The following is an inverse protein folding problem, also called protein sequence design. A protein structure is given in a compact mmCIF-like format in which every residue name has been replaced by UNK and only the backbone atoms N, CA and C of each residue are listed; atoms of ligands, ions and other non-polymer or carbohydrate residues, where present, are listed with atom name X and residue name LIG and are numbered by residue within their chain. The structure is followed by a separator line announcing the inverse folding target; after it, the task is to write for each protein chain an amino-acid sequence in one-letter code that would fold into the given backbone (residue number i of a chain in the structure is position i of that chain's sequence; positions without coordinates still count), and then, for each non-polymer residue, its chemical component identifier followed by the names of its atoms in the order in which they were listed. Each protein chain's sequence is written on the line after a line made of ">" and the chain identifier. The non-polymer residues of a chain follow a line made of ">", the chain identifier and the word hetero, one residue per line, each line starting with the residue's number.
data_IF_397633384112
#
_entry.id   IF_397633384112
#
_cell.length_a   1.000
_cell.length_b   1.000
_cell.length_c   1.000
_cell.angle_alpha   90.00
_cell.angle_beta   90.00
_cell.angle_gamma   90.00
#
_symmetry.space_group_name_H-M   'P 1'
#
loop_
_entity.id
_entity.type
_entity.pdbx_description
1 polymer ?
#
# COMPACT_ATOMS: atom_id res chain seq x y z
N UNK A 1 -7.07 28.30 21.66
CA UNK A 1 -7.97 27.15 21.25
C UNK A 1 -8.09 26.92 19.40
N UNK A 2 -6.74 26.35 19.21
CA UNK A 2 -6.40 26.56 17.90
C UNK A 2 -6.77 25.15 16.96
N UNK A 3 -7.16 25.60 15.57
CA UNK A 3 -7.52 24.74 15.07
C UNK A 3 -5.95 24.14 14.52
N UNK A 4 -5.95 22.80 14.59
CA UNK A 4 -4.63 21.77 13.91
C UNK A 4 -4.89 21.92 12.38
N UNK A 5 -3.95 22.39 11.63
CA UNK A 5 -4.43 22.42 10.03
C UNK A 5 -3.72 21.12 9.53
N UNK A 6 -4.69 20.20 8.88
CA UNK A 6 -4.63 19.49 8.01
C UNK A 6 -4.32 20.01 6.85
N UNK A 7 -3.03 20.18 6.49
CA UNK A 7 -2.45 20.61 4.86
C UNK A 7 -1.87 19.11 3.98
N UNK A 8 -3.12 18.92 3.26
CA UNK A 8 -2.68 18.06 2.05
C UNK A 8 -2.90 19.02 0.90
N UNK A 9 -1.92 19.82 0.09
CA UNK A 9 -1.84 20.61 -0.64
C UNK A 9 -2.12 19.54 -1.71
N UNK A 10 -3.30 19.71 -1.96
CA UNK A 10 -4.51 19.37 -3.02
C UNK A 10 -3.93 20.32 -4.53
N UNK A 11 -2.91 19.79 -5.26
CA UNK A 11 -2.56 21.21 -6.26
C UNK A 11 -2.83 20.12 -7.50
N UNK A 12 -3.65 20.84 -8.35
CA UNK A 12 -4.08 20.13 -9.42
C UNK A 12 -2.81 19.68 -10.69
N UNK A 13 -1.72 20.12 -10.01
CA UNK A 13 -0.16 19.41 -10.89
C UNK A 13 0.43 19.15 -10.29
N UNK A 14 0.70 17.67 -11.19
CA UNK A 14 2.29 16.76 -10.29
C UNK A 14 3.20 17.11 -9.58
N UNK A 15 3.57 17.19 -8.72
CA UNK A 15 4.17 17.02 -7.62
C UNK A 15 5.80 16.31 -8.31
N UNK A 16 6.31 16.64 -9.02
CA UNK A 16 8.12 17.05 -9.31
C UNK A 16 8.32 18.15 -10.19
N UNK A 17 9.42 19.05 -9.66
CA UNK A 17 10.00 19.83 -10.04
C UNK A 17 10.98 19.35 -11.70
N UNK A 18 10.41 20.07 -12.53
CA UNK A 18 11.37 19.13 -14.06
C UNK A 18 10.66 17.48 -15.05
N UNK A 19 9.25 17.23 -14.44
CA UNK A 19 8.65 16.59 -15.32
C UNK A 19 7.49 16.93 -15.80
N UNK A 20 7.40 17.65 -16.48
CA UNK A 20 5.61 18.59 -17.30
C UNK A 20 4.99 16.84 -17.95
N UNK A 21 4.96 15.69 -17.70
CA UNK A 21 4.35 14.82 -17.80
C UNK A 21 2.98 14.71 -17.44
N UNK A 22 1.96 15.15 -18.32
CA UNK A 22 0.44 14.77 -18.13
C UNK A 22 -0.44 13.63 -18.43
N UNK A 23 -0.69 13.68 -16.88
CA UNK A 23 -1.97 12.45 -16.31
C UNK A 23 -3.07 13.33 -16.09
N UNK A 24 -4.43 12.34 -16.90
CA UNK A 24 -5.82 12.53 -16.51
C UNK A 24 -6.07 10.73 -16.02
N UNK A 25 -6.90 11.07 -15.11
CA UNK A 25 -7.69 10.30 -13.80
C UNK A 25 -9.59 10.73 -13.84
N UNK A 26 -9.78 9.75 -14.16
CA UNK A 26 -11.32 9.96 -14.37
C UNK A 26 -12.23 8.21 -13.39
N UNK A 27 -12.76 8.61 -12.52
CA UNK A 27 -13.41 7.44 -11.87
C UNK A 27 -15.13 7.56 -12.17
N UNK A 28 -15.94 7.01 -12.40
CA UNK A 28 -17.41 6.53 -12.51
C UNK A 28 -17.92 4.69 -12.42
N UNK A 29 -19.31 4.75 -12.17
CA UNK A 29 -19.91 3.99 -12.17
C UNK A 29 -19.98 3.07 -13.65
N UNK A 30 -19.79 3.38 -14.87
CA UNK A 30 -20.43 3.32 -16.23
C UNK A 30 -19.08 3.59 -17.16
N UNK A 31 -17.90 3.82 -16.97
CA UNK A 31 -16.93 4.44 -17.67
C UNK A 31 -16.82 3.49 -18.69
N UNK A 32 -16.98 2.85 -19.73
CA UNK A 32 -16.15 1.52 -20.95
C UNK A 32 -15.24 2.22 -21.93
N UNK A 33 -14.85 1.36 -22.28
CA UNK A 33 -13.75 1.45 -23.34
C UNK A 33 -13.84 1.93 -24.71
N UNK A 34 -15.05 1.40 -24.86
CA UNK A 34 -15.75 2.64 -26.49
C UNK A 34 -15.88 4.23 -25.96
N UNK A 35 -15.59 4.51 -24.81
CA UNK A 35 -15.12 6.06 -24.65
C UNK A 35 -13.99 6.95 -25.02
N UNK A 36 -13.07 5.62 -24.92
CA UNK A 36 -11.63 6.53 -25.36
C UNK A 36 -11.34 6.45 -27.34
N UNK A 37 -12.28 5.90 -27.84
CA UNK A 37 -13.05 5.94 -29.32
C UNK A 37 -13.28 7.04 -29.72
N UNK A 38 -14.29 8.31 -28.79
CA UNK A 38 -14.44 9.18 -29.75
C UNK A 38 -13.76 10.37 -29.64
N UNK A 39 -13.91 11.11 -30.71
CA UNK A 39 -13.31 12.07 -30.97
C UNK A 39 -13.03 13.06 -29.92
N UNK A 40 -13.86 13.21 -29.02
CA UNK A 40 -13.91 14.15 -27.73
C UNK A 40 -14.38 13.41 -26.18
N UNK A 41 -13.48 12.28 -26.36
CA UNK A 41 -13.48 11.35 -25.07
C UNK A 41 -13.21 12.32 -24.08
N UNK A 42 -12.07 13.60 -23.78
CA UNK A 42 -12.24 13.97 -22.55
C UNK A 42 -12.97 14.52 -22.15
N UNK A 43 -13.84 15.48 -23.14
CA UNK A 43 -15.27 16.18 -22.92
C UNK A 43 -16.27 15.17 -22.21
N UNK A 44 -16.25 13.87 -22.52
CA UNK A 44 -17.40 13.10 -22.36
C UNK A 44 -16.98 12.70 -21.13
N UNK A 45 -15.74 12.07 -20.51
CA UNK A 45 -15.40 11.95 -19.68
C UNK A 45 -15.56 13.09 -18.13
N UNK A 46 -15.33 13.98 -18.35
CA UNK A 46 -15.85 15.41 -17.51
C UNK A 46 -17.43 15.29 -17.09
N UNK A 47 -18.16 15.17 -18.42
CA UNK A 47 -19.69 14.84 -18.00
C UNK A 47 -19.75 13.87 -17.68
N UNK A 48 -19.67 12.45 -17.61
CA UNK A 48 -20.01 11.43 -17.26
C UNK A 48 -18.97 10.95 -16.16
N UNK A 49 -18.18 11.25 -15.56
CA UNK A 49 -16.77 10.73 -14.75
C UNK A 49 -16.79 11.85 -13.97
N UNK A 50 -15.99 11.35 -12.71
CA UNK A 50 -15.15 12.10 -11.26
C UNK A 50 -13.83 12.36 -11.78
N UNK A 51 -13.29 13.22 -11.85
CA UNK A 51 -11.91 13.73 -12.09
C UNK A 51 -11.20 13.39 -11.00
N UNK A 52 -9.72 13.38 -10.84
CA UNK A 52 -8.80 13.38 -9.83
C UNK A 52 -8.69 14.38 -8.39
N UNK A 53 -9.01 14.22 -7.22
CA UNK A 53 -9.35 14.54 -6.69
C UNK A 53 -10.52 14.68 -5.78
N UNK A 54 -11.48 13.81 -6.78
CA UNK A 54 -13.31 14.18 -6.06
C UNK A 54 -13.60 12.73 -5.35
N UNK A 55 -14.96 13.12 -5.28
CA UNK A 55 -15.67 11.87 -4.65
C UNK A 55 -16.28 10.95 -5.62
N UNK A 56 -16.39 9.53 -5.62
CA UNK A 56 -17.50 8.75 -6.21
C UNK A 56 -18.65 9.14 -5.69
N UNK A 57 -19.93 9.45 -6.81
CA UNK A 57 -20.98 9.32 -6.08
C UNK A 57 -21.39 7.97 -5.44
N UNK A 58 -22.65 8.09 -4.78
CA UNK A 58 -22.72 6.39 -4.31
C UNK A 58 -23.27 5.37 -5.08
N UNK A 59 -22.89 4.33 -5.20
CA UNK A 59 -22.45 3.53 -6.09
C UNK A 59 -23.95 2.22 -6.56
N UNK A 60 -24.13 2.40 -7.77
CA UNK A 60 -25.17 2.15 -8.61
C UNK A 60 -25.25 0.53 -8.50
N UNK A 61 -24.24 -0.30 -8.15
CA UNK A 61 -24.43 -1.55 -8.14
C UNK A 61 -23.00 -2.26 -8.86
N UNK A 62 -22.29 -1.54 -9.82
CA UNK A 62 -21.64 -2.13 -10.11
C UNK A 62 -19.93 -1.79 -9.79
N UNK A 63 -19.01 -2.43 -9.73
CA UNK A 63 -17.48 -2.22 -9.71
C UNK A 63 -16.87 -0.39 -9.95
N UNK A 64 -16.40 0.32 -9.49
CA UNK A 64 -16.31 1.31 -10.36
C UNK A 64 -14.98 1.31 -11.47
N UNK A 65 -15.23 1.67 -12.66
CA UNK A 65 -14.18 1.92 -13.65
C UNK A 65 -13.35 2.96 -13.69
N UNK A 66 -12.51 3.31 -14.12
CA UNK A 66 -11.66 4.64 -14.11
C UNK A 66 -10.98 4.62 -15.54
N UNK A 67 -11.10 6.23 -15.88
CA UNK A 67 -10.00 6.24 -17.27
C UNK A 67 -8.87 6.66 -16.87
N UNK A 68 -7.78 5.90 -17.25
CA UNK A 68 -6.77 6.86 -16.90
C UNK A 68 -5.64 6.87 -18.57
N UNK A 69 -5.05 8.59 -18.75
CA UNK A 69 -4.74 8.54 -20.18
C UNK A 69 -3.39 9.49 -19.39
N UNK A 70 -2.44 9.36 -20.33
CA UNK A 70 -1.07 9.95 -19.57
C UNK A 70 0.10 10.01 -21.10
N UNK A 71 0.28 11.15 -20.97
CA UNK A 71 1.56 11.84 -22.29
C UNK A 71 2.94 11.88 -21.83
N UNK A 72 3.67 11.60 -22.23
CA UNK A 72 5.06 12.15 -21.51
C UNK A 72 5.13 13.68 -22.04
N UNK A 73 6.39 13.57 -21.39
CA UNK A 73 7.16 15.14 -21.41
C UNK A 73 7.46 15.21 -23.01
N UNK A 74 7.81 16.05 -23.71
CA UNK A 74 8.03 16.38 -25.05
C UNK A 74 9.84 16.30 -24.95
N UNK A 75 10.32 16.88 -23.65
CA UNK A 75 11.63 16.86 -23.62
C UNK A 75 12.16 15.72 -22.85
N UNK A 76 10.86 14.73 -21.94
CA UNK A 76 11.02 13.87 -21.40
C UNK A 76 11.62 12.31 -21.72
N UNK A 77 11.39 11.10 -20.50
CA UNK A 77 11.55 10.12 -21.33
C UNK A 77 10.42 9.37 -22.23
N UNK A 78 10.59 8.00 -22.21
CA UNK A 78 8.55 7.45 -22.61
C UNK A 78 8.67 6.83 -21.67
N UNK A 79 7.05 6.77 -21.74
CA UNK A 79 6.39 5.87 -20.65
C UNK A 79 6.56 4.52 -20.68
N UNK A 80 6.67 4.04 -19.33
CA UNK A 80 6.82 2.52 -19.18
C UNK A 80 5.65 1.94 -18.96
N UNK A 81 4.98 2.49 -17.34
CA UNK A 81 3.71 1.76 -17.45
C UNK A 81 2.69 2.60 -16.71
N UNK A 82 1.56 2.36 -16.62
CA UNK A 82 0.26 3.11 -15.16
C UNK A 82 0.67 2.07 -14.81
N UNK A 83 0.20 2.68 -13.48
CA UNK A 83 -0.35 1.54 -12.20
C UNK A 83 -0.99 2.20 -11.56
N UNK A 84 -2.66 1.25 -11.28
CA UNK A 84 -3.74 1.87 -10.17
C UNK A 84 -3.07 1.72 -8.47
N UNK A 85 -3.35 2.67 -8.31
CA UNK A 85 -2.99 1.92 -6.33
C UNK A 85 -4.57 2.48 -6.26
N UNK A 86 -5.08 1.23 -5.46
CA UNK A 86 -6.33 1.66 -4.40
C UNK A 86 -5.90 0.99 -3.17
N UNK A 87 -6.06 2.57 -2.55
CA UNK A 87 -6.24 2.13 -0.69
C UNK A 87 -6.80 1.82 -0.15
N UNK A 88 -7.50 0.76 0.99
CA UNK A 88 -8.83 0.34 1.60
C UNK A 88 -8.68 0.57 2.99
N UNK A 89 -9.59 0.35 4.06
CA UNK A 89 -9.61 0.32 5.35
C UNK A 89 -10.77 -1.00 5.38
N UNK A 90 -10.26 -1.70 6.11
CA UNK A 90 -10.88 -2.64 7.02
C UNK A 90 -10.73 -3.09 8.16
N UNK A 91 -11.70 -3.15 9.33
CA UNK A 91 -11.58 -3.16 10.37
C UNK A 91 -10.32 -2.53 11.13
N UNK A 92 -10.19 -1.36 10.64
CA UNK A 92 -9.43 -0.32 10.95
C UNK A 92 -7.67 -0.46 10.68
N UNK A 93 -7.48 -1.35 9.81
CA UNK A 93 -6.69 -1.83 8.97
C UNK A 93 -6.44 -0.66 7.59
N UNK A 94 -5.28 -0.27 7.40
CA UNK A 94 -5.08 -0.33 6.27
C UNK A 94 -4.18 -1.08 4.60
N UNK A 95 -4.81 -0.82 3.65
CA UNK A 95 -4.49 -1.86 2.95
C UNK A 95 -4.51 -1.39 1.96
N UNK A 96 -3.70 -1.65 0.85
CA UNK A 96 -3.14 -1.09 -0.56
C UNK A 96 -2.86 -2.31 -1.56
N UNK A 97 -3.14 -1.94 -2.53
CA UNK A 97 -3.18 -2.40 -3.50
C UNK A 97 -2.78 -2.08 -5.30
N UNK A 98 -1.63 -2.26 -5.65
CA UNK A 98 -1.10 -1.81 -7.28
C UNK A 98 -1.38 -2.49 -7.95
N UNK A 99 -1.74 -2.19 -8.90
CA UNK A 99 -2.25 -2.79 -10.42
C UNK A 99 -1.20 -2.33 -11.44
N UNK A 100 -0.79 -3.03 -12.37
CA UNK A 100 0.25 -2.47 -13.52
C UNK A 100 -1.78 -2.71 -14.79
N UNK A 101 -1.88 -1.48 -15.08
CA UNK A 101 -3.13 -1.23 -16.16
C UNK A 101 -3.21 -0.92 -17.39
N UNK A 102 -1.41 -0.22 -17.78
CA UNK A 102 -1.35 -0.05 -19.20
C UNK A 102 0.31 -0.14 -18.96
N UNK A 103 0.47 -0.62 -19.99
CA UNK A 103 2.01 -0.88 -20.43
C UNK A 103 2.60 -1.14 -21.63
N UNK A 104 3.80 -0.23 -21.98
CA UNK A 104 4.50 -0.25 -23.19
C UNK A 104 5.19 -1.42 -23.78
N UNK A 105 5.39 -1.77 -25.07
CA UNK A 105 6.13 -2.88 -25.24
C UNK A 105 5.35 -4.13 -25.49
N UNK A 106 5.78 -5.54 -25.98
CA UNK A 106 5.01 -6.72 -25.32
C UNK A 106 5.12 -7.42 -24.59
N UNK A 107 5.30 -6.75 -23.12
CA UNK A 107 5.26 -7.75 -22.04
C UNK A 107 4.19 -8.35 -21.64
N UNK A 108 4.67 -9.27 -21.06
CA UNK A 108 3.21 -10.28 -21.11
C UNK A 108 3.50 -10.51 -19.07
N UNK A 109 2.72 -10.26 -18.33
CA UNK A 109 2.38 -10.42 -17.25
C UNK A 109 2.86 -11.85 -16.68
N UNK A 110 3.75 -12.10 -15.83
CA UNK A 110 4.37 -13.13 -15.52
C UNK A 110 3.59 -14.04 -14.10
N UNK A 111 3.40 -15.12 -13.67
CA UNK A 111 3.12 -15.74 -12.50
C UNK A 111 4.20 -15.64 -11.70
N UNK A 112 5.06 -14.52 -11.05
CA UNK A 112 5.59 -14.66 -10.01
C UNK A 112 5.53 -15.81 -9.05
N UNK A 113 6.32 -17.49 -8.71
CA UNK A 113 6.23 -18.12 -7.51
C UNK A 113 6.36 -17.28 -6.50
N UNK A 114 5.17 -16.96 -6.08
CA UNK A 114 5.53 -15.75 -4.94
C UNK A 114 5.86 -15.78 -3.50
N UNK A 115 7.02 -15.29 -3.35
CA UNK A 115 7.56 -15.02 -2.04
C UNK A 115 7.09 -13.57 -1.56
N UNK A 116 6.81 -12.67 -2.08
CA UNK A 116 6.15 -11.58 -1.33
C UNK A 116 4.47 -12.13 -0.46
N UNK A 117 4.06 -12.32 0.56
CA UNK A 117 2.72 -12.29 1.26
C UNK A 117 2.45 -11.30 1.54
N UNK A 118 2.22 -10.03 1.09
CA UNK A 118 1.56 -8.34 1.35
C UNK A 118 1.03 -8.73 0.01
N UNK A 119 1.07 -9.26 -0.78
CA UNK A 119 0.01 -10.05 -1.98
C UNK A 119 0.15 -11.27 -2.30
N UNK A 120 -1.45 -11.18 -2.24
CA UNK A 120 -1.98 -13.19 -1.72
C UNK A 120 -1.50 -13.81 -2.86
N UNK A 121 -0.52 -14.70 -2.99
CA UNK A 121 0.26 -15.93 -3.35
C UNK A 121 0.32 -15.71 -5.01
N UNK A 122 -0.45 -15.69 -5.73
CA UNK A 122 -0.89 -15.52 -7.30
C UNK A 122 -0.76 -14.44 -8.14
N UNK A 123 -0.44 -13.22 -7.46
CA UNK A 123 -0.23 -12.15 -7.96
C UNK A 123 0.76 -11.84 -9.38
N UNK A 124 -0.04 -11.54 -10.55
CA UNK A 124 0.92 -11.28 -11.68
C UNK A 124 1.69 -9.96 -12.01
N UNK A 125 3.13 -10.28 -12.18
CA UNK A 125 3.84 -9.30 -12.20
C UNK A 125 4.23 -8.81 -13.64
N UNK A 126 4.16 -7.35 -13.43
CA UNK A 126 5.06 -6.87 -15.05
C UNK A 126 6.36 -7.07 -14.97
N UNK A 127 7.72 -7.69 -16.08
CA UNK A 127 9.00 -7.32 -16.05
C UNK A 127 9.44 -6.02 -16.02
N UNK A 128 10.19 -6.20 -15.61
CA UNK A 128 10.67 -4.72 -15.47
C UNK A 128 11.30 -3.99 -17.31
N UNK A 129 11.07 -2.47 -17.67
CA UNK A 129 11.45 -2.25 -19.00
C UNK A 129 13.01 -2.37 -18.95
N UNK A 130 13.50 -2.59 -20.29
CA UNK A 130 14.42 -2.57 -20.55
C UNK A 130 15.54 -0.77 -20.11
N UNK A 131 16.41 -0.81 -19.95
CA UNK A 131 17.39 0.32 -19.31
C UNK A 131 18.36 0.49 -20.91
N UNK A 132 18.04 2.05 -21.23
CA UNK A 132 18.69 2.76 -22.12
C UNK A 132 19.67 4.00 -21.39
N UNK A 133 19.84 3.84 -20.56
CA UNK A 133 20.67 4.55 -19.93
C UNK A 133 22.55 4.52 -20.33
N UNK A 134 22.59 5.75 -20.97
CA UNK A 134 24.11 5.95 -21.07
C UNK A 134 24.85 6.44 -19.86
N UNK A 135 25.48 5.68 -18.99
CA UNK A 135 25.88 6.19 -17.82
C UNK A 135 27.64 7.08 -18.18
N UNK A 136 28.34 6.73 -19.00
CA UNK A 136 29.28 7.52 -19.23
C UNK A 136 28.93 8.86 -19.83
N UNK A 137 27.98 8.94 -20.58
CA UNK A 137 27.43 10.17 -21.52
C UNK A 137 26.13 10.57 -21.00
N UNK A 138 26.09 10.76 -19.40
CA UNK A 138 24.74 10.95 -18.87
C UNK A 138 23.49 11.43 -19.57
N UNK A 139 23.44 10.23 -20.46
CA UNK A 139 22.41 10.51 -21.39
C UNK A 139 21.01 9.12 -21.25
N UNK A 140 20.34 8.98 -22.60
CA UNK A 140 19.40 7.51 -22.61
C UNK A 140 18.76 7.59 -24.01
N UNK A 141 18.24 6.61 -24.43
CA UNK A 141 17.48 6.94 -25.93
C UNK A 141 15.90 6.51 -25.58
N UNK A 142 15.13 7.27 -25.93
CA UNK A 142 13.84 7.22 -26.10
C UNK A 142 13.63 5.66 -27.50
N UNK A 143 13.80 4.74 -27.15
CA UNK A 143 14.21 3.57 -28.49
C UNK A 143 13.42 2.46 -28.21
N UNK A 144 12.76 2.22 -26.66
CA UNK A 144 12.18 1.91 -25.75
C UNK A 144 10.69 3.03 -25.20
N UNK A 145 9.34 2.33 -24.76
CA UNK A 145 8.86 3.09 -23.74
C UNK A 145 7.60 3.05 -24.98
N UNK A 146 6.25 4.08 -24.86
CA UNK A 146 5.94 4.24 -24.99
C UNK A 146 5.59 6.19 -24.99
N UNK A 147 4.64 6.67 -26.05
CA UNK A 147 5.12 8.82 -26.08
C UNK A 147 3.33 8.84 -25.05
N UNK A 148 2.84 8.05 -25.34
CA UNK A 148 1.03 7.76 -24.94
C UNK A 148 0.64 6.87 -24.71
N UNK A 149 0.13 6.37 -23.64
CA UNK A 149 -0.24 5.03 -22.86
C UNK A 149 -2.05 5.74 -22.06
N UNK A 150 -2.91 4.92 -22.65
CA UNK A 150 -4.47 4.65 -21.88
C UNK A 150 -4.97 3.48 -22.41
N UNK A 151 -6.21 3.69 -20.71
CA UNK A 151 -6.84 2.61 -20.75
C UNK A 151 -7.96 2.74 -19.71
N UNK A 152 -8.99 1.85 -20.28
CA UNK A 152 -10.58 1.84 -18.59
C UNK A 152 -9.90 0.73 -18.03
N UNK A 153 -9.99 0.77 -16.69
CA UNK A 153 -9.66 -0.04 -15.76
C UNK A 153 -11.10 -0.01 -14.72
N UNK A 154 -11.08 -1.48 -14.61
CA UNK A 154 -12.03 -1.89 -13.32
C UNK A 154 -11.61 -2.27 -12.10
N UNK A 155 -12.24 -1.91 -11.05
CA UNK A 155 -11.84 -2.67 -9.90
C UNK A 155 -12.12 -4.31 -9.81
N UNK A 156 -11.16 -5.06 -9.98
CA UNK A 156 -11.94 -6.21 -9.54
C UNK A 156 -11.89 -6.84 -8.07
N UNK A 157 -11.67 -6.35 -7.22
CA UNK A 157 -11.33 -6.64 -6.02
C UNK A 157 -12.42 -5.64 -5.26
N UNK A 158 -13.15 -5.08 -6.13
CA UNK A 158 -14.14 -4.19 -5.33
C UNK A 158 -15.37 -4.10 -4.24
N UNK A 159 -15.01 -3.76 -2.86
CA UNK A 159 -16.07 -3.90 -2.04
C UNK A 159 -16.91 -2.95 -1.86
N UNK A 160 -18.39 -2.96 -1.70
CA UNK A 160 -18.81 -1.60 -2.19
C UNK A 160 -19.37 -1.42 -0.37
N UNK A 161 -18.92 -2.15 0.73
CA UNK A 161 -18.91 -2.09 1.95
C UNK A 161 -17.75 -0.91 2.73
N UNK A 162 -16.29 -1.19 2.07
CA UNK A 162 -15.32 -0.58 2.35
C UNK A 162 -15.23 0.86 1.90
N UNK A 163 -14.73 1.77 2.88
CA UNK A 163 -13.93 2.75 2.38
C UNK A 163 -12.38 2.88 1.47
N UNK A 164 -12.53 3.37 0.46
CA UNK A 164 -11.80 3.16 -0.59
C UNK A 164 -11.05 4.56 -0.89
N UNK A 165 -10.19 4.48 -1.63
CA UNK A 165 -9.09 5.46 -2.78
C UNK A 165 -8.40 5.03 -3.51
N UNK A 166 -8.36 5.76 -5.06
CA UNK A 166 -7.59 5.24 -6.29
C UNK A 166 -6.94 6.33 -6.73
N UNK A 167 -5.71 6.20 -6.95
CA UNK A 167 -4.78 6.99 -7.65
C UNK A 167 -4.21 6.39 -9.02
N UNK A 168 -3.59 7.20 -10.10
CA UNK A 168 -2.68 6.40 -10.88
C UNK A 168 -1.64 6.84 -10.39
N UNK A 169 -0.51 6.21 -10.94
CA UNK A 169 0.95 5.98 -10.81
C UNK A 169 1.42 6.15 -12.15
N UNK A 170 1.97 7.02 -13.09
CA UNK A 170 2.57 6.70 -14.18
C UNK A 170 4.13 6.90 -13.77
N UNK A 171 5.00 5.30 -14.72
CA UNK A 171 6.37 5.52 -14.41
C UNK A 171 6.70 5.85 -15.97
N UNK A 172 7.87 6.37 -15.76
CA UNK A 172 8.74 6.59 -17.06
C UNK A 172 10.02 5.63 -17.26
N UNK A 173 10.73 5.05 -18.90
CA UNK A 173 11.65 4.11 -18.36
C UNK A 173 12.83 4.87 -17.82
N UNK A 174 13.76 3.83 -17.38
CA UNK A 174 15.05 4.45 -16.68
C UNK A 174 15.66 5.89 -17.56
N UNK A 175 15.90 6.63 -16.77
CA UNK A 175 16.75 8.24 -17.14
C UNK A 175 18.39 8.55 -15.86
N UNK A 176 19.27 9.15 -16.60
CA UNK A 176 20.19 9.46 -15.70
C UNK A 176 19.94 9.84 -13.92
N UNK A 177 20.67 9.49 -12.97
CA UNK A 177 20.07 9.86 -11.57
C UNK A 177 20.62 11.53 -11.91
N UNK A 178 21.07 12.13 -11.03
CA UNK A 178 21.11 13.73 -11.12
C UNK A 178 22.76 13.71 -10.89
N UNK A 179 23.57 12.53 -9.70
CA UNK A 179 24.53 11.86 -9.18
C UNK A 179 25.10 11.40 -10.70
N UNK A 180 25.05 10.86 -11.48
CA UNK A 180 25.38 10.73 -12.58
C UNK A 180 25.35 12.17 -14.16
N UNK A 181 25.02 12.87 -14.19
CA UNK A 181 24.86 14.17 -14.69
C UNK A 181 25.94 15.02 -14.13
N UNK A 182 25.99 14.97 -12.93
CA UNK A 182 27.16 15.51 -12.14
C UNK A 182 28.39 15.00 -12.70
N UNK A 183 28.53 13.50 -12.00
CA UNK A 183 29.79 12.87 -12.58
C UNK A 183 30.26 13.40 -13.55
N UNK A 184 29.45 13.16 -14.85
CA UNK A 184 29.89 13.46 -16.32
C UNK A 184 30.49 15.18 -16.14
N UNK A 185 30.19 16.34 -15.36
CA UNK A 185 30.36 17.57 -15.61
C UNK A 185 31.62 17.96 -14.77
N UNK A 186 31.86 16.74 -13.39
CA UNK A 186 33.09 17.26 -12.80
C UNK A 186 34.14 16.34 -13.66
N UNK A 187 34.00 15.48 -14.50
CA UNK A 187 34.77 14.75 -15.15
C UNK A 187 35.11 13.54 -13.82
N UNK A 188 34.69 13.03 -13.39
CA UNK A 188 34.40 12.10 -12.32
C UNK A 188 34.05 11.05 -12.04
N UNK A 189 34.17 9.94 -11.17
CA UNK A 189 33.12 8.83 -11.95
C UNK A 189 32.23 8.61 -10.52
N UNK A 190 31.02 7.95 -11.17
CA UNK A 190 29.75 7.89 -9.94
C UNK A 190 30.04 7.51 -8.73
N UNK A 191 29.41 7.59 -8.35
CA UNK A 191 29.71 7.24 -6.52
C UNK A 191 28.65 6.19 -6.89
N UNK A 192 30.03 4.74 -5.93
CA UNK A 192 29.72 3.37 -6.22
C UNK A 192 28.68 2.44 -5.56
N UNK A 193 27.64 3.34 -4.58
CA UNK A 193 27.01 3.19 -3.17
C UNK A 193 25.67 3.98 -3.74
N UNK A 194 25.62 4.11 -5.01
CA UNK A 194 24.25 4.73 -5.39
C UNK A 194 23.58 4.64 -6.80
N UNK A 195 22.83 4.53 -6.75
CA UNK A 195 22.12 3.70 -8.29
C UNK A 195 22.59 4.78 -9.65
N UNK A 196 22.60 4.70 -10.76
CA UNK A 196 23.51 5.47 -11.86
C UNK A 196 22.06 5.97 -12.88
N UNK A 197 21.00 5.07 -12.27
CA UNK A 197 19.62 5.24 -13.24
C UNK A 197 18.60 5.19 -12.28
N UNK A 198 17.42 5.95 -12.54
CA UNK A 198 16.10 5.98 -11.61
C UNK A 198 15.01 5.87 -12.75
N UNK A 199 13.65 5.65 -12.07
CA UNK A 199 12.49 5.58 -13.05
C UNK A 199 11.74 6.86 -12.43
N UNK A 200 11.35 7.75 -13.45
CA UNK A 200 10.78 9.15 -13.03
C UNK A 200 9.27 8.22 -12.72
N UNK A 201 8.41 9.45 -11.68
CA UNK A 201 6.99 9.02 -11.31
C UNK A 201 6.36 10.37 -11.37
N UNK A 202 4.79 9.95 -12.41
CA UNK A 202 3.89 11.22 -11.92
C UNK A 202 2.99 10.16 -11.14
N UNK A 203 2.03 10.96 -10.35
CA UNK A 203 1.23 10.61 -9.51
C UNK A 203 -0.30 11.49 -9.53
N UNK A 204 -1.41 10.58 -9.55
CA UNK A 204 -3.14 12.01 -9.81
C UNK A 204 -3.12 12.43 -8.04
N UNK A 205 -4.05 13.33 -8.06
CA UNK A 205 -4.69 13.24 -6.97
C UNK A 205 -5.41 12.02 -6.72
N UNK A 206 -6.22 11.57 -5.59
CA UNK A 206 -6.96 10.24 -5.02
C UNK A 206 -8.60 10.74 -5.84
N UNK A 207 -9.10 9.32 -5.93
CA UNK A 207 -10.50 9.88 -5.86
C UNK A 207 -11.08 8.39 -5.18
N UNK A 208 -11.93 9.43 -4.19
CA UNK A 208 -12.47 8.49 -2.99
C UNK A 208 -13.55 8.26 -3.19
N UNK A 209 -13.94 6.94 -2.50
CA UNK A 209 -14.96 6.10 -2.64
C UNK A 209 -15.33 6.06 -0.61
N UNK A 210 -16.56 6.78 -0.85
CA UNK A 210 -17.44 6.59 0.81
C UNK A 210 -18.67 5.24 0.29
N UNK A 211 -18.92 4.58 1.06
CA UNK A 211 -19.97 3.56 1.06
C UNK A 211 -21.05 4.44 1.65
N UNK A 212 -22.40 4.06 1.67
CA UNK A 212 -23.13 4.59 2.38
C UNK A 212 -23.07 4.12 3.94
N UNK A 213 -23.75 4.46 4.66
CA UNK A 213 -24.24 4.07 6.04
C UNK A 213 -24.77 2.43 6.04
N UNK A 214 -25.42 2.37 5.56
CA UNK A 214 -26.49 1.01 5.25
C UNK A 214 -25.55 0.14 4.69
N UNK A 215 -24.66 0.60 3.52
CA UNK A 215 -23.59 -0.22 3.10
C UNK A 215 -22.17 -0.61 4.02
N UNK A 216 -21.83 0.35 4.59
CA UNK A 216 -20.93 -0.08 5.60
C UNK A 216 -21.44 -0.79 6.60
N UNK A 217 -22.12 -0.75 7.03
CA UNK A 217 -22.92 -1.23 8.17
C UNK A 217 -22.83 -2.60 7.89
N UNK A 218 -22.43 -3.17 6.79
CA UNK A 218 -22.80 -4.81 6.30
C UNK A 218 -21.58 -5.16 6.13
N UNK A 219 -20.38 -4.20 6.17
CA UNK A 219 -18.87 -4.75 6.23
C UNK A 219 -18.73 -5.40 7.02
N UNK A 220 -17.77 -6.77 6.52
CA UNK A 220 -17.42 -8.24 7.80
C UNK A 220 -16.60 -7.24 8.99
N UNK A 221 -16.59 -6.81 9.37
CA UNK A 221 -15.64 -5.94 10.72
C UNK A 221 -15.71 -6.76 11.55
N UNK A 222 -13.91 -6.78 12.03
CA UNK A 222 -13.77 -7.45 13.63
C UNK A 222 -14.28 -6.64 14.71
N UNK A 223 -14.61 -7.29 15.80
CA UNK A 223 -15.51 -6.39 17.03
C UNK A 223 -14.40 -5.91 17.36
N UNK A 224 -14.96 -4.31 17.97
CA UNK A 224 -14.83 -3.57 18.66
C UNK A 224 -14.43 -3.93 20.62
N UNK A 225 -13.28 -3.19 20.25
CA UNK A 225 -12.97 -3.09 22.09
C UNK A 225 -13.93 -2.85 23.03
N UNK A 226 -14.87 -1.80 22.02
CA UNK A 226 -16.58 -1.44 23.18
C UNK A 226 -17.29 -2.39 23.10
N UNK A 227 -17.52 -3.38 22.28
CA UNK A 227 -17.90 -4.56 21.46
C UNK A 227 -17.40 -5.73 22.89
N UNK A 228 -16.04 -5.85 23.43
CA UNK A 228 -15.73 -7.38 23.91
C UNK A 228 -16.09 -6.78 25.37
N UNK A 229 -15.85 -5.22 25.68
CA UNK A 229 -16.03 -4.93 27.18
C UNK A 229 -17.63 -4.82 27.42
N UNK A 230 -18.59 -4.89 26.65
CA UNK A 230 -19.74 -5.21 26.93
C UNK A 230 -20.15 -6.13 27.13
N UNK A 231 -19.72 -7.79 26.24
CA UNK A 231 -19.87 -8.90 26.51
C UNK A 231 -18.87 -9.51 27.70
N UNK A 232 -18.36 -8.19 28.48
CA UNK A 232 -17.82 -9.03 29.80
C UNK A 232 -16.23 -9.31 29.26
N UNK A 233 -15.35 -8.62 28.62
CA UNK A 233 -13.87 -9.26 28.63
C UNK A 233 -13.46 -7.99 29.14
N UNK A 234 -12.33 -8.73 30.04
CA UNK A 234 -11.34 -7.90 30.99
C UNK A 234 -9.56 -8.02 30.12
N UNK A 235 -9.39 -6.62 30.51
CA UNK A 235 -7.86 -6.56 30.16
C UNK A 235 -6.86 -7.52 30.75
N UNK A 236 -5.51 -7.85 30.18
CA UNK A 236 -4.50 -8.39 31.10
C UNK A 236 -3.97 -7.40 31.64
N UNK A 237 -3.77 -7.84 32.64
CA UNK A 237 -2.80 -6.88 33.22
C UNK A 237 -1.25 -7.23 33.19
N UNK A 238 -0.44 -6.23 33.76
CA UNK A 238 1.31 -6.41 33.63
C UNK A 238 1.59 -7.93 33.93
N UNK A 239 1.30 -8.83 35.03
CA UNK A 239 1.81 -9.35 35.28
C UNK A 239 0.86 -10.79 34.57
N UNK A 240 0.31 -10.80 33.93
CA UNK A 240 -0.58 -11.65 33.07
C UNK A 240 -0.02 -11.27 32.00
N UNK A 241 0.46 -10.22 31.41
CA UNK A 241 0.88 -10.03 30.09
C UNK A 241 2.60 -11.05 29.77
N UNK A 242 3.12 -10.63 31.31
CA UNK A 242 4.57 -11.33 31.12
C UNK A 242 4.46 -12.69 30.83
N UNK A 243 3.28 -13.28 32.02
CA UNK A 243 3.30 -15.10 31.62
C UNK A 243 2.62 -15.14 30.10
N UNK A 244 2.22 -14.63 29.95
CA UNK A 244 1.81 -14.85 28.30
C UNK A 244 2.18 -14.77 27.21
N UNK A 245 3.51 -13.53 26.94
CA UNK A 245 4.65 -13.88 26.38
C UNK A 245 6.05 -13.79 26.78
N UNK A 246 6.67 -13.39 27.82
CA UNK A 246 7.67 -13.34 28.21
C UNK A 246 9.14 -14.62 27.85
N UNK A 247 9.78 -15.33 27.59
CA UNK A 247 10.60 -16.42 26.71
C UNK A 247 9.33 -17.06 26.12
N UNK A 248 8.26 -16.67 25.69
CA UNK A 248 7.51 -17.77 24.89
C UNK A 248 7.30 -17.35 23.33
N UNK A 249 6.86 -18.42 22.69
CA UNK A 249 5.78 -18.22 21.55
C UNK A 249 4.79 -18.21 21.37
N UNK A 250 4.34 -16.94 21.05
CA UNK A 250 2.76 -16.89 20.51
C UNK A 250 2.10 -16.87 19.24
N UNK A 251 0.84 -17.75 19.17
CA UNK A 251 0.53 -17.67 17.56
C UNK A 251 -0.49 -16.48 17.92
N UNK A 252 -0.31 -15.88 16.80
CA UNK A 252 -1.93 -14.80 16.36
C UNK A 252 -2.52 -14.86 15.13
N UNK A 253 -3.60 -15.01 15.72
CA UNK A 253 -4.49 -15.08 14.26
C UNK A 253 -5.03 -13.77 13.47
N UNK A 254 -4.64 -12.84 12.61
CA UNK A 254 -5.32 -11.81 12.50
C UNK A 254 -6.64 -11.55 11.79
N UNK A 255 -7.89 -12.11 12.36
CA UNK A 255 -9.24 -12.13 12.08
C UNK A 255 -9.73 -11.50 10.70
N UNK A 256 -8.85 -9.83 10.64
CA UNK A 256 -8.71 -9.38 9.45
C UNK A 256 -8.80 -9.94 8.20
N UNK A 257 -7.57 -10.29 8.31
CA UNK A 257 -7.06 -11.08 7.15
C UNK A 257 -7.02 -12.86 7.04
N UNK A 258 -6.98 -12.86 8.10
CA UNK A 258 -6.73 -14.51 8.59
C UNK A 258 -5.58 -14.90 8.26
N UNK A 259 -4.50 -14.21 8.23
CA UNK A 259 -3.34 -14.54 8.56
C UNK A 259 -3.32 -14.98 9.78
N UNK A 260 -1.89 -15.56 9.97
CA UNK A 260 -1.10 -16.39 11.36
C UNK A 260 0.04 -16.20 11.32
N UNK A 261 0.65 -15.38 12.42
CA UNK A 261 2.04 -15.10 13.23
C UNK A 261 1.94 -15.65 14.33
N UNK A 262 3.41 -16.42 14.13
CA UNK A 262 4.14 -16.35 14.76
C UNK A 262 5.10 -15.91 15.59
N UNK A 263 5.02 -15.02 16.91
CA UNK A 263 5.96 -14.15 17.40
C UNK A 263 6.77 -14.59 18.29
N UNK A 264 8.16 -14.84 18.99
CA UNK A 264 8.61 -14.99 19.50
C UNK A 264 8.74 -13.85 20.30
N UNK A 265 8.67 -13.55 22.08
CA UNK A 265 8.95 -12.95 22.60
C UNK A 265 10.06 -13.18 23.56
N UNK A 266 11.70 -12.79 23.26
CA UNK A 266 12.72 -13.09 24.35
C UNK A 266 12.70 -12.58 25.64
N UNK A 267 13.35 -13.23 26.59
CA UNK A 267 13.43 -12.51 27.55
C UNK A 267 14.57 -11.04 27.87
N UNK A 268 14.88 -10.65 26.56
CA UNK A 268 16.10 -9.75 26.46
C UNK A 268 15.14 -8.21 26.13
N UNK A 269 13.52 -8.80 26.13
CA UNK A 269 13.26 -7.47 25.55
C UNK A 269 12.73 -7.47 24.29
N UNK A 270 13.26 -8.47 23.12
CA UNK A 270 13.26 -8.37 22.28
C UNK A 270 12.23 -9.45 21.58
N UNK A 271 11.11 -8.67 20.48
CA UNK A 271 10.16 -10.17 19.92
C UNK A 271 10.98 -10.00 18.37
N UNK A 272 10.39 -11.52 17.70
CA UNK A 272 10.84 -11.36 16.46
C UNK A 272 9.64 -12.12 15.76
N UNK A 273 9.15 -12.15 14.89
CA UNK A 273 8.03 -12.78 13.63
C UNK A 273 8.71 -13.76 13.62
N UNK A 274 8.40 -15.44 14.13
CA UNK A 274 9.24 -16.66 13.57
C UNK A 274 8.71 -17.16 12.30
N UNK A 275 7.31 -16.82 12.07
CA UNK A 275 6.53 -17.61 10.89
C UNK A 275 5.10 -16.60 10.63
N UNK A 276 4.98 -16.54 9.37
CA UNK A 276 3.89 -15.87 8.38
C UNK A 276 3.02 -17.11 7.75
N UNK A 277 2.12 -17.55 8.29
CA UNK A 277 1.18 -18.44 7.50
C UNK A 277 2.14 -19.90 7.38
N UNK A 278 2.96 -20.60 8.44
CA UNK A 278 3.97 -21.62 8.57
C UNK A 278 4.91 -21.20 7.58
N UNK A 279 5.64 -19.98 7.32
CA UNK A 279 6.63 -19.74 6.58
C UNK A 279 7.70 -18.69 7.06
N UNK A 280 8.92 -19.27 6.81
CA UNK A 280 9.67 -18.17 7.34
C UNK A 280 8.95 -16.61 6.56
N UNK A 281 9.58 -15.56 7.41
CA UNK A 281 9.24 -14.24 6.60
C UNK A 281 10.62 -14.16 5.85
N UNK A 282 10.41 -13.54 4.49
CA UNK A 282 11.28 -13.12 3.81
C UNK A 282 11.94 -11.56 3.94
N UNK A 283 12.88 -11.66 3.44
CA UNK A 283 13.70 -10.28 3.64
C UNK A 283 13.16 -8.85 3.41
N UNK A 284 12.09 -8.65 2.23
CA UNK A 284 11.84 -7.82 2.03
C UNK A 284 10.01 -7.42 2.88
N UNK A 285 9.55 -8.73 3.05
CA UNK A 285 8.54 -8.29 4.25
C UNK A 285 8.58 -8.36 5.76
N UNK A 286 10.29 -8.52 5.97
CA UNK A 286 10.73 -7.95 7.10
C UNK A 286 10.65 -6.21 7.30
N UNK A 287 11.18 -5.94 5.81
CA UNK A 287 11.03 -4.07 5.72
C UNK A 287 9.90 -3.95 5.66
N UNK A 288 8.78 -4.12 5.48
CA UNK A 288 7.50 -3.44 4.72
C UNK A 288 6.23 -3.45 6.10
N UNK A 289 6.99 -5.19 7.42
CA UNK A 289 5.88 -4.82 8.64
C UNK A 289 6.71 -4.95 9.76
N UNK A 290 8.15 -4.95 10.01
CA UNK A 290 8.94 -4.45 11.00
C UNK A 290 10.11 -4.30 11.70
N UNK A 291 10.60 -3.05 10.80
CA UNK A 291 11.82 -2.26 11.32
C UNK A 291 11.76 -1.38 11.92
N UNK A 292 12.80 -0.75 12.55
CA UNK A 292 14.27 -0.36 12.43
C UNK A 292 15.16 -1.43 13.50
N UNK A 293 16.35 -2.54 12.63
CA UNK A 293 17.39 -3.23 13.05
C UNK A 293 17.33 -5.01 12.41
N UNK A 294 17.13 -5.23 10.87
CA UNK A 294 17.62 -6.37 10.59
C UNK A 294 17.07 -7.75 11.49
N UNK A 295 18.36 -8.71 11.42
CA UNK A 295 17.80 -10.16 11.83
C UNK A 295 17.88 -10.26 13.55
N UNK A 296 17.75 -8.91 14.38
CA UNK A 296 17.73 -8.86 15.65
C UNK A 296 17.06 -8.50 16.45
N UNK A 297 15.19 -8.34 15.61
CA UNK A 297 13.89 -8.28 16.07
C UNK A 297 13.54 -6.69 17.08
N UNK A 298 12.31 -6.41 16.71
CA UNK A 298 12.56 -5.25 17.12
C UNK A 298 12.03 -5.02 18.82
N UNK A 299 12.14 -3.95 19.73
CA UNK A 299 11.97 -4.22 21.18
C UNK A 299 11.03 -3.75 21.58
N UNK A 300 10.33 -4.71 22.69
CA UNK A 300 9.23 -4.51 23.28
C UNK A 300 9.11 -4.49 24.95
N UNK A 301 8.05 -3.68 25.30
CA UNK A 301 7.59 -3.44 26.96
C UNK A 301 6.59 -3.66 27.33
N UNK A 302 6.64 -4.23 28.48
CA UNK A 302 5.26 -4.15 29.13
C UNK A 302 5.12 -3.10 30.45
N UNK A 303 4.00 -2.48 30.34
CA UNK A 303 3.63 -0.97 31.24
C UNK A 303 2.21 -0.80 31.01
N UNK A 304 1.32 -0.64 32.08
CA UNK A 304 0.01 0.12 32.49
C UNK A 304 -0.68 -0.78 31.55
N UNK A 305 -0.76 -2.32 31.51
CA UNK A 305 -1.32 -3.38 31.29
C UNK A 305 -1.62 -3.48 29.29
N UNK A 306 -0.22 -3.45 29.15
CA UNK A 306 -0.15 -3.15 27.88
C UNK A 306 1.59 -3.66 26.90
N UNK A 307 1.55 -4.24 25.93
CA UNK A 307 2.09 -4.35 25.35
C UNK A 307 3.10 -3.44 24.12
N UNK A 308 3.95 -2.95 24.28
CA UNK A 308 4.33 -1.42 23.96
C UNK A 308 5.69 -1.51 23.13
N UNK A 309 5.28 -1.81 21.33
CA UNK A 309 6.73 -2.07 20.34
C UNK A 309 5.95 -1.19 19.68
N UNK A 310 7.11 -1.63 18.11
CA UNK A 310 7.06 -0.84 16.71
C UNK A 310 6.81 -1.54 15.88
N UNK A 311 6.29 -1.11 14.82
CA UNK A 311 5.73 -1.22 13.13
C UNK A 311 6.62 0.02 12.60
N UNK A 312 7.72 -0.59 11.81
CA UNK A 312 8.32 0.80 11.14
C UNK A 312 8.92 1.95 11.55
N UNK A 313 9.49 1.76 12.67
CA UNK A 313 9.62 2.60 13.92
C UNK A 313 9.00 3.49 14.23
N UNK A 314 7.65 3.51 14.20
CA UNK A 314 6.31 3.93 14.58
C UNK A 314 5.79 3.15 15.69
N UNK A 315 5.59 3.92 17.07
CA UNK A 315 5.33 3.01 18.35
C UNK A 315 3.71 2.69 18.81
N UNK A 316 3.81 1.38 18.84
CA UNK A 316 2.26 1.22 19.16
C UNK A 316 2.07 0.59 20.22
N UNK A 317 0.80 0.47 20.74
CA UNK A 317 0.36 -0.50 22.17
C UNK A 317 -0.53 -1.39 21.57
N UNK A 318 -0.73 -2.92 22.26
CA UNK A 318 -1.20 -4.03 22.17
C UNK A 318 -2.25 -4.14 23.64
N UNK A 319 -3.32 -4.10 23.57
CA UNK A 319 -4.28 -4.42 24.88
C UNK A 319 -4.41 -5.94 24.80
N UNK A 320 -4.34 -6.76 25.62
CA UNK A 320 -4.83 -7.97 25.31
C UNK A 320 -6.04 -8.17 26.13
N UNK A 321 -7.25 -8.84 25.50
CA UNK A 321 -8.46 -9.35 26.51
C UNK A 321 -8.84 -10.33 26.57
N UNK A 322 -9.24 -11.07 27.69
CA UNK A 322 -9.58 -12.27 28.14
C UNK A 322 -11.40 -12.38 28.32
N UNK A 323 -11.89 -13.35 26.98
CA UNK A 323 -13.72 -13.23 27.29
C UNK A 323 -13.01 -14.80 26.96
N UNK A 324 -13.86 -15.71 28.21
CA UNK A 324 -13.78 -16.76 28.74
C UNK A 324 -12.26 -17.19 28.47
N UNK A 325 -12.11 -18.15 27.48
CA UNK A 325 -11.38 -19.34 27.30
C UNK A 325 -10.24 -18.22 26.11
N UNK A 326 -10.92 -17.83 25.60
CA UNK A 326 -10.15 -16.86 24.62
C UNK A 326 -9.47 -15.76 24.90
N UNK A 327 -8.40 -15.45 24.08
CA UNK A 327 -7.64 -13.88 24.18
C UNK A 327 -7.80 -13.28 23.24
N UNK A 328 -8.37 -11.99 23.02
CA UNK A 328 -8.25 -11.13 22.07
C UNK A 328 -7.22 -10.13 22.48
N UNK A 329 -6.60 -9.69 21.58
CA UNK A 329 -5.69 -8.77 21.11
C UNK A 329 -6.36 -7.31 20.33
N UNK A 330 -6.14 -6.35 20.43
CA UNK A 330 -6.22 -4.40 19.68
C UNK A 330 -5.04 -4.21 20.09
N UNK A 331 -4.40 -3.12 18.92
CA UNK A 331 -3.82 -2.22 18.63
C UNK A 331 -3.94 -1.06 18.67
N UNK A 332 -3.50 -0.16 19.73
CA UNK A 332 -4.00 1.26 19.48
C UNK A 332 -3.95 2.15 17.75
N UNK A 333 -3.19 1.31 16.94
CA UNK A 333 -3.23 2.59 16.09
C UNK A 333 -4.18 1.45 14.74
N UNK A 334 -5.02 0.56 15.07
CA UNK A 334 -6.51 0.20 14.60
C UNK A 334 -7.86 0.68 14.98
N UNK A 335 -7.84 2.35 15.41
CA UNK A 335 -8.69 2.59 16.24
C UNK A 335 -10.53 1.54 16.38
N UNK A 336 -9.63 0.92 17.47
CA UNK A 336 -10.37 0.39 18.42
C UNK A 336 -10.93 -0.60 17.96
N UNK A 337 -10.93 -1.42 17.08
CA UNK A 337 -10.70 -2.53 16.76
C UNK A 337 -9.83 -3.83 17.28
N UNK A 338 -10.71 -4.97 17.57
CA UNK A 338 -9.87 -5.59 17.87
C UNK A 338 -9.70 -6.97 17.25
N UNK A 339 -8.25 -7.13 16.46
CA UNK A 339 -8.31 -7.81 15.15
C UNK A 339 -7.65 -9.36 15.20
N UNK A 340 -7.20 -9.43 16.20
CA UNK A 340 -6.24 -10.25 16.71
C UNK A 340 -6.36 -11.39 17.43
N UNK A 341 -6.62 -13.31 17.38
CA UNK A 341 -6.51 -13.62 18.39
C UNK A 341 -5.87 -14.30 18.99
N UNK A 342 -5.27 -14.46 20.09
CA UNK A 342 -4.00 -15.01 20.56
C UNK A 342 -4.29 -16.02 21.52
N UNK A 343 -2.90 -16.92 20.91
CA UNK A 343 -3.06 -18.52 21.82
C UNK A 343 -1.13 -18.51 22.36
N UNK A 344 -1.32 -18.86 23.39
CA UNK A 344 0.39 -19.47 23.51
C UNK A 344 0.74 -20.47 22.77
N UNK A 345 1.71 -21.02 21.98
CA UNK A 345 2.26 -22.10 21.73
C UNK A 345 2.91 -22.99 22.38
N UNK A 346 2.10 -24.16 22.85
CA UNK A 346 2.24 -25.17 23.80
C UNK A 346 4.01 -25.55 23.47
N UNK A 347 5.02 -26.00 24.26
CA UNK A 347 6.29 -25.84 24.33
C UNK A 347 6.06 -27.66 23.58
#
# INVERSE_FOLDING_TARGET
>A
MEPRHCAIVASPISAFEDATLKVRLFGGWDLRPDLLNQKDWVKAAYANGVPMGGDLPPPKGNAPSFIVWAVKDPDGANLDRIQMVKGWIRSGQIFEKIYDVAWSGNRVLTRTPIQNVLYGGNDMKLPPVGDTVDVKNASYTNTIGGVELETVWMDPDFDPSLHAFYYARVLEIPTPRWTTYDAKTLGVSPPSDVPTSLQERAWTSPIWYAPTADMHAKALHSPTVADLRQRGATALDDTQLRDLVVGKTVSVHNTATDQRFEITYGVDGRRMISSIDGKMPDSEQIGDLLHPGGAAGAQYDIRDGRLITTIEGSPFEVTVYRHGDKLIAARSNEFGYANYEVEAVKP
#
